data_IF_190306851862
#
_entry.id   IF_190306851862
#
_cell.length_a   1.000
_cell.length_b   1.000
_cell.length_c   1.000
_cell.angle_alpha   90.00
_cell.angle_beta   90.00
_cell.angle_gamma   90.00
#
_symmetry.space_group_name_H-M   'P 1'
#
loop_
_entity.id
_entity.type
_entity.pdbx_description
1 polymer ?
#
# COMPACT_ATOMS: atom_id res chain seq x y z
N UNK A 1 36.96 -86.91 -25.82
CA UNK A 1 36.72 -87.50 -24.62
C UNK A 1 35.80 -86.95 -24.08
N UNK A 2 34.39 -87.88 -23.44
CA UNK A 2 34.32 -88.22 -22.22
C UNK A 2 33.51 -87.16 -21.36
N UNK A 3 32.29 -86.95 -20.87
CA UNK A 3 31.58 -87.63 -20.65
C UNK A 3 30.27 -87.19 -19.39
N UNK A 4 28.85 -86.80 -19.70
CA UNK A 4 27.87 -86.98 -19.28
C UNK A 4 27.69 -87.26 -17.52
N UNK A 5 26.39 -86.69 -17.11
CA UNK A 5 26.11 -86.83 -15.83
C UNK A 5 26.23 -86.22 -14.43
N UNK A 6 24.81 -85.79 -14.15
CA UNK A 6 24.02 -86.04 -13.40
C UNK A 6 24.31 -86.57 -12.03
N UNK A 7 23.67 -85.67 -10.67
CA UNK A 7 22.59 -85.93 -9.69
C UNK A 7 23.50 -86.46 -8.42
N UNK A 8 22.83 -85.84 -7.23
CA UNK A 8 22.43 -86.15 -5.89
C UNK A 8 23.17 -86.05 -4.74
N UNK A 9 22.88 -85.94 -3.51
CA UNK A 9 21.71 -85.90 -2.81
C UNK A 9 21.92 -85.37 -1.13
N UNK A 10 20.77 -84.69 -1.03
CA UNK A 10 20.17 -84.07 0.38
C UNK A 10 21.16 -84.28 1.73
N UNK A 11 20.34 -83.15 2.63
CA UNK A 11 19.97 -83.58 3.61
C UNK A 11 19.65 -82.11 4.94
N UNK A 12 18.67 -81.58 4.85
CA UNK A 12 17.61 -81.45 5.55
C UNK A 12 18.25 -80.97 7.34
N UNK A 13 16.98 -79.87 7.46
CA UNK A 13 16.46 -79.70 8.89
C UNK A 13 15.35 -78.65 8.81
N UNK A 14 14.36 -79.53 9.42
CA UNK A 14 13.15 -78.65 9.52
C UNK A 14 12.53 -77.43 10.51
N UNK A 15 11.59 -77.03 10.78
CA UNK A 15 10.99 -76.63 12.07
C UNK A 15 9.67 -75.59 11.37
N UNK A 16 8.42 -76.38 11.59
CA UNK A 16 6.98 -76.01 11.74
C UNK A 16 6.67 -74.63 12.33
N UNK A 17 6.22 -73.60 11.96
CA UNK A 17 4.90 -73.47 12.90
C UNK A 17 4.03 -72.49 11.46
N UNK A 18 2.69 -73.23 12.09
CA UNK A 18 1.64 -72.31 11.06
C UNK A 18 1.23 -71.53 11.51
N UNK A 19 0.05 -70.54 10.81
CA UNK A 19 -1.42 -70.23 10.95
C UNK A 19 -1.80 -70.30 9.39
N UNK A 20 -2.84 -71.06 9.17
CA UNK A 20 -4.06 -71.50 8.38
C UNK A 20 -5.04 -70.18 8.93
N UNK A 21 -6.05 -69.25 8.13
CA UNK A 21 -7.03 -69.16 6.60
C UNK A 21 -7.05 -68.09 6.54
N UNK A 22 -7.86 -67.89 4.85
CA UNK A 22 -8.01 -68.64 4.24
C UNK A 22 -8.39 -67.92 2.78
N UNK A 23 -8.81 -68.76 1.37
CA UNK A 23 -8.96 -68.10 0.54
C UNK A 23 -10.03 -67.79 -0.14
N UNK A 24 -9.96 -66.78 -0.94
CA UNK A 24 -11.14 -67.06 -1.72
C UNK A 24 -11.45 -65.35 -2.90
N UNK A 25 -10.78 -65.23 -3.74
CA UNK A 25 -10.44 -65.39 -5.06
C UNK A 25 -10.35 -64.74 -6.60
N UNK A 26 -9.33 -65.25 -7.38
CA UNK A 26 -8.79 -64.21 -8.32
C UNK A 26 -10.19 -63.82 -9.16
N UNK A 27 -10.77 -62.67 -9.76
CA UNK A 27 -11.09 -62.04 -11.31
C UNK A 27 -11.18 -60.40 -11.83
N UNK A 28 -10.59 -60.05 -12.58
CA UNK A 28 -10.20 -59.07 -13.23
C UNK A 28 -11.14 -58.06 -13.39
N UNK A 29 -11.52 -57.15 -13.17
CA UNK A 29 -12.35 -56.06 -13.70
C UNK A 29 -12.11 -54.76 -13.01
N UNK A 30 -11.33 -53.65 -13.99
CA UNK A 30 -11.40 -52.37 -14.16
C UNK A 30 -12.12 -51.76 -12.81
N UNK A 31 -11.29 -51.11 -11.84
CA UNK A 31 -12.19 -49.93 -11.05
C UNK A 31 -11.03 -48.98 -10.85
N UNK A 32 -11.96 -47.84 -10.60
CA UNK A 32 -11.38 -46.32 -11.29
C UNK A 32 -10.10 -45.85 -10.18
N UNK A 33 -9.01 -45.86 -11.30
CA UNK A 33 -8.03 -44.39 -10.20
C UNK A 33 -9.20 -43.22 -9.47
N UNK A 34 -9.34 -43.65 -8.25
CA UNK A 34 -9.80 -42.32 -7.33
C UNK A 34 -8.77 -41.10 -7.60
N UNK A 35 -8.61 -40.52 -8.15
CA UNK A 35 -8.35 -38.93 -8.77
C UNK A 35 -8.55 -38.24 -7.61
N UNK A 36 -7.97 -38.85 -6.26
CA UNK A 36 -8.00 -37.74 -4.95
C UNK A 36 -7.39 -36.18 -5.47
N UNK A 37 -8.28 -35.44 -6.24
CA UNK A 37 -7.90 -34.03 -6.27
C UNK A 37 -6.67 -33.95 -5.47
N UNK A 38 -4.97 -33.56 -5.78
CA UNK A 38 -4.31 -32.79 -5.59
C UNK A 38 -4.66 -31.82 -5.57
N UNK A 39 -5.56 -31.20 -4.54
CA UNK A 39 -5.99 -29.51 -4.51
C UNK A 39 -4.60 -28.63 -4.39
N UNK A 40 -3.77 -28.72 -5.63
CA UNK A 40 -2.97 -27.25 -5.53
C UNK A 40 -2.81 -26.58 -4.52
N UNK A 41 -3.08 -25.94 -3.69
CA UNK A 41 -3.15 -25.03 -2.80
C UNK A 41 -1.99 -23.88 -2.97
N UNK A 42 -2.43 -23.19 -4.26
CA UNK A 42 -2.03 -22.55 -4.89
C UNK A 42 -1.52 -21.45 -3.90
N UNK A 43 0.07 -21.99 -3.40
CA UNK A 43 0.40 -20.84 -2.34
C UNK A 43 0.68 -19.31 -3.28
N UNK A 44 0.24 -18.47 -3.12
CA UNK A 44 -0.12 -16.96 -3.15
C UNK A 44 1.23 -16.88 -2.51
N UNK A 45 2.12 -16.28 -3.53
CA UNK A 45 3.67 -15.83 -2.91
C UNK A 45 3.06 -14.29 -2.87
N UNK A 46 3.50 -14.10 -1.35
CA UNK A 46 3.51 -12.68 -0.66
C UNK A 46 4.42 -11.95 -1.54
N UNK A 47 3.75 -10.73 -2.10
CA UNK A 47 4.33 -9.54 -3.01
C UNK A 47 4.29 -8.47 -1.68
N UNK A 48 5.31 -7.47 -2.06
CA UNK A 48 5.31 -6.39 -1.49
C UNK A 48 5.93 -5.19 -2.68
N UNK A 49 5.04 -4.29 -2.21
CA UNK A 49 5.41 -3.09 -3.16
C UNK A 49 6.32 -1.98 -2.13
N UNK A 50 7.48 -1.55 -2.49
CA UNK A 50 8.25 -0.97 -1.69
C UNK A 50 8.98 0.61 -2.72
N UNK A 51 8.47 0.88 -4.07
CA UNK A 51 8.96 1.86 -4.73
C UNK A 51 10.07 1.94 -4.63
N UNK A 52 11.15 0.65 -4.79
CA UNK A 52 12.61 0.92 -4.70
C UNK A 52 13.18 1.01 -6.11
N UNK A 53 12.23 0.41 -7.03
CA UNK A 53 12.74 -0.06 -8.62
C UNK A 53 11.88 1.48 -9.44
N UNK A 54 11.64 2.57 -8.53
CA UNK A 54 11.17 3.55 -9.15
C UNK A 54 12.40 4.67 -9.67
N UNK A 55 13.13 4.88 -10.65
CA UNK A 55 14.13 5.53 -11.08
C UNK A 55 14.46 6.66 -10.84
N UNK A 56 15.29 7.42 -11.32
CA UNK A 56 15.47 8.89 -11.34
C UNK A 56 14.84 9.70 -11.04
N UNK A 57 14.17 9.33 -12.78
CA UNK A 57 13.34 10.72 -13.67
C UNK A 57 12.20 10.53 -13.05
N UNK A 58 11.78 9.12 -12.35
CA UNK A 58 10.11 8.35 -11.98
C UNK A 58 9.89 9.27 -10.36
N UNK A 59 10.98 9.21 -9.66
CA UNK A 59 10.73 10.30 -8.27
C UNK A 59 10.53 11.67 -8.50
N UNK A 60 9.70 12.06 -7.27
CA UNK A 60 9.80 13.49 -7.43
C UNK A 60 10.59 14.15 -7.16
N UNK A 61 11.26 15.58 -8.25
CA UNK A 61 11.82 16.18 -8.01
C UNK A 61 11.63 17.42 -8.90
N UNK A 62 13.47 18.32 -8.81
CA UNK A 62 14.43 17.88 -8.21
C UNK A 62 14.48 18.44 -7.01
N UNK A 63 13.38 18.95 -6.41
CA UNK A 63 13.11 19.57 -5.10
C UNK A 63 12.48 18.48 -4.06
N UNK A 64 12.08 18.72 -2.97
CA UNK A 64 11.01 18.51 -2.34
C UNK A 64 9.77 18.84 -2.80
N UNK A 65 9.37 19.74 -3.07
CA UNK A 65 8.61 20.77 -3.78
C UNK A 65 7.75 19.37 -5.12
N UNK A 66 8.55 18.67 -5.79
CA UNK A 66 7.81 17.74 -7.14
C UNK A 66 7.60 18.61 -8.14
N UNK A 67 8.36 19.56 -8.29
CA UNK A 67 8.20 19.87 -9.64
C UNK A 67 7.44 19.28 -10.80
N UNK A 68 8.35 18.06 -11.06
CA UNK A 68 8.57 16.97 -12.23
C UNK A 68 6.76 16.69 -11.97
N UNK A 69 5.74 16.31 -11.39
CA UNK A 69 4.80 15.92 -11.07
C UNK A 69 3.32 17.25 -11.84
N UNK A 70 4.10 18.16 -12.06
CA UNK A 70 3.64 19.53 -12.52
C UNK A 70 3.66 19.82 -14.20
N UNK A 71 4.45 19.28 -14.41
CA UNK A 71 4.71 19.58 -15.56
C UNK A 71 4.81 18.68 -16.67
N UNK A 72 4.27 17.08 -16.14
CA UNK A 72 3.81 16.48 -17.51
C UNK A 72 4.93 15.17 -17.61
N UNK A 73 6.14 15.57 -16.82
CA UNK A 73 7.32 13.97 -16.88
C UNK A 73 6.69 12.94 -16.27
N UNK A 74 6.13 13.04 -14.81
CA UNK A 74 5.76 11.93 -13.85
C UNK A 74 4.11 12.07 -14.27
N UNK A 75 3.57 11.54 -14.21
CA UNK A 75 1.43 11.09 -14.31
C UNK A 75 1.57 9.84 -13.38
N UNK A 76 2.46 8.97 -13.12
CA UNK A 76 2.17 7.74 -12.46
C UNK A 76 3.23 7.06 -12.25
N UNK A 77 3.28 5.72 -11.88
CA UNK A 77 4.25 4.51 -11.74
C UNK A 77 4.04 3.44 -11.90
N UNK A 78 4.79 2.79 -12.40
CA UNK A 78 4.26 1.23 -12.56
C UNK A 78 5.27 -0.07 -12.30
N UNK A 79 5.11 -0.49 -11.35
CA UNK A 79 5.67 -1.84 -11.28
C UNK A 79 5.63 -3.39 -11.92
N UNK A 80 6.39 -3.30 -13.35
CA UNK A 80 6.32 -4.29 -14.00
C UNK A 80 6.01 -6.17 -13.21
N UNK A 81 7.42 -6.08 -12.50
CA UNK A 81 7.48 -7.29 -11.64
C UNK A 81 6.07 -7.94 -10.98
N UNK A 82 5.06 -6.38 -10.62
CA UNK A 82 3.87 -7.01 -9.75
C UNK A 82 2.52 -6.86 -10.00
N UNK A 83 2.91 -5.95 -11.12
CA UNK A 83 1.64 -5.61 -12.08
C UNK A 83 0.80 -4.45 -11.17
N UNK A 84 1.63 -3.39 -10.12
CA UNK A 84 1.12 -2.51 -9.41
C UNK A 84 1.44 -1.84 -9.87
N UNK A 85 0.44 -0.24 -9.98
CA UNK A 85 0.11 0.89 -10.77
C UNK A 85 -0.40 1.81 -10.13
N UNK A 86 0.18 3.00 -10.22
CA UNK A 86 -0.14 4.24 -9.75
C UNK A 86 -0.55 5.53 -11.13
N UNK A 87 -1.65 6.39 -10.77
CA UNK A 87 -1.46 7.36 -12.00
C UNK A 87 -2.09 8.59 -11.45
N UNK A 88 -1.80 9.77 -11.71
CA UNK A 88 -2.71 11.32 -11.32
C UNK A 88 -3.90 11.01 -12.04
N UNK A 89 -4.78 11.38 -11.15
CA UNK A 89 -6.08 11.35 -12.06
C UNK A 89 -6.33 12.53 -13.35
N UNK A 90 -7.02 11.86 -13.72
CA UNK A 90 -7.37 13.11 -15.34
C UNK A 90 -8.72 13.76 -14.95
N UNK A 91 -8.61 15.13 -14.65
CA UNK A 91 -9.78 16.04 -14.21
C UNK A 91 -10.12 16.76 -15.37
N UNK A 92 -10.92 17.08 -16.28
CA UNK A 92 -11.02 17.74 -17.48
C UNK A 92 -9.92 17.99 -18.73
N UNK A 93 -9.53 16.54 -19.00
CA UNK A 93 -7.99 16.51 -19.67
C UNK A 93 -6.26 16.72 -19.27
N UNK A 94 -6.77 17.85 -17.46
CA UNK A 94 -5.75 17.76 -17.07
C UNK A 94 -5.24 16.53 -16.20
N UNK A 95 -4.05 16.24 -16.19
CA UNK A 95 -3.23 14.83 -15.89
C UNK A 95 -2.27 15.45 -14.65
N UNK A 96 -2.18 15.94 -13.74
CA UNK A 96 -1.29 16.47 -12.58
C UNK A 96 -1.37 16.07 -11.34
N UNK A 97 -0.61 16.11 -10.41
CA UNK A 97 -0.85 15.97 -9.20
C UNK A 97 -1.91 16.89 -7.99
N UNK A 98 -1.76 17.65 -8.32
CA UNK A 98 -3.07 18.60 -7.64
C UNK A 98 -4.39 17.96 -8.26
N UNK A 99 -4.16 17.10 -9.17
CA UNK A 99 -5.72 16.16 -9.34
C UNK A 99 -6.07 14.81 -8.32
N UNK A 100 -5.01 14.60 -7.46
CA UNK A 100 -5.04 13.47 -6.92
C UNK A 100 -3.79 12.64 -7.39
N UNK A 101 -3.34 11.76 -6.74
CA UNK A 101 -2.59 10.89 -7.29
C UNK A 101 -1.25 10.46 -6.22
N UNK A 102 -0.55 9.22 -6.57
CA UNK A 102 0.32 8.65 -5.72
C UNK A 102 2.12 8.68 -7.02
N UNK A 103 3.08 9.00 -5.97
CA UNK A 103 4.14 9.58 -6.87
C UNK A 103 4.75 9.02 -6.01
N UNK A 104 6.37 8.16 -6.36
CA UNK A 104 7.26 7.90 -5.80
C UNK A 104 8.22 8.76 -5.37
N UNK A 105 8.56 9.04 -4.25
CA UNK A 105 9.40 9.78 -3.34
C UNK A 105 10.55 9.42 -2.47
N UNK A 106 11.71 9.97 -2.59
CA UNK A 106 12.63 9.52 -1.35
C UNK A 106 13.16 10.90 -0.13
N UNK A 107 12.33 12.22 -0.39
CA UNK A 107 12.50 13.21 0.45
C UNK A 107 12.40 12.46 1.90
N UNK A 108 13.08 13.40 2.76
CA UNK A 108 12.49 13.43 4.25
C UNK A 108 13.24 14.32 5.25
N UNK A 109 12.30 15.40 4.79
CA UNK A 109 12.84 16.77 5.27
C UNK A 109 12.22 17.21 6.30
N UNK A 110 12.62 17.50 7.51
CA UNK A 110 11.32 17.83 8.92
C UNK A 110 11.87 18.91 9.61
N UNK A 111 12.95 20.19 8.91
CA UNK A 111 13.75 21.37 9.32
C UNK A 111 13.60 22.53 8.47
N UNK A 112 13.79 23.32 8.66
CA UNK A 112 13.92 24.68 7.73
C UNK A 112 15.36 24.88 7.44
N UNK A 113 15.85 23.75 8.00
CA UNK A 113 17.79 23.98 7.84
C UNK A 113 18.10 25.73 7.80
N UNK A 114 19.31 26.01 7.38
CA UNK A 114 19.71 27.39 7.60
C UNK A 114 19.12 28.48 6.76
N UNK A 115 17.89 27.39 5.36
CA UNK A 115 17.81 28.49 4.43
C UNK A 115 16.59 28.63 3.97
N UNK A 116 15.65 28.53 4.38
CA UNK A 116 14.14 28.67 4.59
C UNK A 116 13.52 29.35 6.22
N UNK A 117 12.62 30.35 5.91
CA UNK A 117 11.80 30.76 6.90
C UNK A 117 11.32 29.94 7.92
N UNK A 118 10.15 30.08 8.58
CA UNK A 118 9.44 29.21 10.16
C UNK A 118 8.77 28.25 9.72
N UNK A 119 7.78 28.51 8.53
CA UNK A 119 7.29 27.36 7.93
C UNK A 119 7.54 26.20 7.11
N UNK A 120 8.63 26.76 6.18
CA UNK A 120 9.09 25.93 5.18
C UNK A 120 9.06 24.78 5.03
N UNK A 121 9.39 23.98 5.71
CA UNK A 121 9.57 22.32 6.20
C UNK A 121 7.88 22.01 6.47
N UNK A 122 7.30 22.67 6.88
CA UNK A 122 5.69 21.89 6.37
C UNK A 122 4.69 22.61 5.94
N UNK A 123 5.35 23.32 4.71
CA UNK A 123 4.37 23.97 3.79
C UNK A 123 4.41 22.56 2.38
N UNK A 124 3.32 23.21 1.26
CA UNK A 124 3.44 22.59 0.43
C UNK A 124 4.73 22.49 -0.58
N UNK A 125 6.18 23.30 -0.35
CA UNK A 125 6.95 23.30 -0.69
C UNK A 125 8.17 22.01 -0.42
N UNK A 126 7.77 21.56 0.56
CA UNK A 126 8.33 20.03 1.04
C UNK A 126 7.15 18.95 0.67
N UNK A 127 6.08 19.20 0.62
CA UNK A 127 5.30 18.15 0.39
C UNK A 127 5.60 16.53 -0.07
N UNK A 128 6.79 16.36 -0.71
CA UNK A 128 6.94 15.18 -1.14
C UNK A 128 7.94 14.25 0.09
N UNK A 129 8.02 15.19 1.17
CA UNK A 129 8.98 14.43 2.07
C UNK A 129 8.20 13.60 3.09
N UNK A 130 8.79 12.67 3.47
CA UNK A 130 8.19 11.53 4.71
C UNK A 130 8.45 12.52 6.29
N UNK A 131 7.91 12.46 6.92
CA UNK A 131 8.14 12.69 8.58
C UNK A 131 8.96 11.72 9.44
N UNK A 132 9.25 10.75 8.91
CA UNK A 132 9.72 9.44 9.89
C UNK A 132 10.94 9.69 10.38
N UNK A 133 10.93 9.73 11.94
CA UNK A 133 11.87 10.17 12.82
C UNK A 133 12.59 9.09 13.02
N UNK A 134 12.46 7.99 12.56
CA UNK A 134 13.75 6.50 12.54
C UNK A 134 14.93 6.89 11.86
N UNK A 135 14.82 7.61 10.94
CA UNK A 135 16.46 8.17 10.03
C UNK A 135 16.27 9.39 10.81
N UNK A 136 17.29 10.32 9.98
CA UNK A 136 18.33 11.55 10.59
C UNK A 136 17.36 12.53 10.19
N UNK A 137 17.06 13.80 10.08
CA UNK A 137 16.59 14.58 9.12
C UNK A 137 17.47 15.07 7.76
N UNK A 138 16.66 15.07 6.70
CA UNK A 138 17.06 15.30 5.29
C UNK A 138 18.33 14.14 4.84
N UNK A 139 18.00 12.61 5.69
CA UNK A 139 19.09 11.90 5.51
C UNK A 139 17.98 10.56 4.21
N UNK A 140 18.92 10.07 3.25
CA UNK A 140 18.16 9.28 2.58
C UNK A 140 18.07 7.64 3.36
N UNK A 141 16.97 6.67 2.34
CA UNK A 141 16.78 5.76 3.07
C UNK A 141 15.42 6.08 4.13
N UNK A 142 14.97 6.47 3.90
CA UNK A 142 13.57 7.23 4.93
C UNK A 142 12.51 6.22 4.21
N UNK A 143 12.52 5.52 3.32
CA UNK A 143 11.37 4.39 3.28
C UNK A 143 11.56 3.38 4.53
N UNK A 144 9.92 2.89 4.64
CA UNK A 144 9.89 1.69 5.42
C UNK A 144 11.37 0.70 5.04
N UNK A 145 11.14 -0.19 4.48
CA UNK A 145 12.25 -0.84 3.30
C UNK A 145 12.68 -0.33 2.18
N UNK A 146 13.96 -0.19 2.55
CA UNK A 146 14.55 0.76 1.16
C UNK A 146 14.62 2.17 1.27
N UNK A 147 14.47 2.39 0.38
CA UNK A 147 14.95 4.17 0.04
C UNK A 147 13.78 5.04 -0.16
N UNK A 148 12.64 4.12 -0.99
CA UNK A 148 11.60 5.38 -1.70
C UNK A 148 10.47 4.99 -0.83
N UNK A 149 9.59 5.41 -1.33
CA UNK A 149 7.90 5.45 -0.76
C UNK A 149 7.37 5.95 -1.66
N UNK A 150 5.49 5.97 -1.46
CA UNK A 150 4.63 6.57 -2.25
C UNK A 150 3.98 7.97 -1.61
N UNK A 151 4.21 8.75 -2.22
CA UNK A 151 3.24 9.99 -1.40
C UNK A 151 2.39 9.85 -2.32
N UNK A 152 1.13 10.24 -1.43
CA UNK A 152 -0.39 9.74 -1.88
C UNK A 152 -0.97 11.32 -1.89
N UNK A 153 -1.40 11.77 -2.37
CA UNK A 153 -1.95 13.56 -2.56
C UNK A 153 -3.17 13.62 -3.26
N UNK A 154 -4.28 13.96 -2.48
CA UNK A 154 -5.87 14.19 -2.65
C UNK A 154 -6.85 14.23 -2.00
N UNK A 155 -7.84 14.63 -2.14
CA UNK A 155 -9.23 14.02 -1.57
C UNK A 155 -10.36 14.84 -1.64
N UNK A 156 -11.60 13.90 -1.77
CA UNK A 156 -12.82 14.52 -2.06
C UNK A 156 -13.81 14.70 -1.63
N UNK A 157 -14.22 15.95 -2.22
CA UNK A 157 -15.55 16.39 -1.38
C UNK A 157 -16.63 16.81 -2.20
N UNK A 158 -17.72 17.93 -2.02
CA UNK A 158 -18.41 18.25 -2.64
C UNK A 158 -18.00 19.55 -3.21
N UNK A 159 -17.25 19.81 -2.62
CA UNK A 159 -16.47 21.67 -3.16
C UNK A 159 -15.45 21.39 -4.39
N UNK A 160 -14.62 20.08 -3.89
CA UNK A 160 -13.60 19.98 -4.95
C UNK A 160 -13.34 19.07 -6.06
N UNK A 161 -14.50 18.45 -6.33
CA UNK A 161 -15.10 17.43 -7.12
C UNK A 161 -14.58 17.85 -8.60
N UNK A 162 -15.16 18.93 -9.17
CA UNK A 162 -14.94 19.38 -10.28
C UNK A 162 -13.43 19.55 -11.16
N UNK A 163 -11.95 19.57 -10.13
CA UNK A 163 -10.83 20.02 -9.95
C UNK A 163 -10.16 18.95 -9.52
N UNK A 164 -10.42 17.58 -8.51
CA UNK A 164 -9.57 16.86 -7.34
C UNK A 164 -10.23 15.27 -7.47
N UNK A 165 -9.97 14.01 -7.93
CA UNK A 165 -10.36 13.25 -7.76
C UNK A 165 -9.65 12.19 -6.34
N UNK A 166 -10.61 11.22 -5.91
CA UNK A 166 -9.87 10.35 -5.16
C UNK A 166 -8.26 9.71 -5.08
N UNK A 167 -7.11 10.38 -4.86
CA UNK A 167 -6.16 8.91 -5.47
C UNK A 167 -6.33 7.55 -4.85
N UNK A 168 -5.59 6.98 -6.44
CA UNK A 168 -5.82 5.39 -6.83
C UNK A 168 -4.92 4.89 -6.95
N UNK A 169 -4.43 3.17 -6.55
CA UNK A 169 -3.48 2.72 -7.21
C UNK A 169 -4.92 1.35 -7.79
N UNK A 170 -3.82 0.38 -8.82
CA UNK A 170 -4.19 -0.82 -9.31
C UNK A 170 -3.74 -1.97 -9.19
N UNK A 171 -4.20 -2.96 -9.70
CA UNK A 171 -3.75 -4.12 -9.80
C UNK A 171 -3.64 -4.18 -11.23
N UNK A 172 -2.45 -5.12 -12.29
CA UNK A 172 -2.93 -5.45 -13.40
C UNK A 172 -2.13 -6.73 -13.87
N UNK A 173 -2.70 -7.07 -14.96
CA UNK A 173 -1.84 -8.09 -15.41
C UNK A 173 -1.14 -7.72 -16.57
N UNK A 174 -0.18 -8.34 -17.01
CA UNK A 174 0.74 -8.25 -18.34
C UNK A 174 0.04 -7.81 -19.66
N UNK A 175 -1.48 -7.50 -19.75
CA UNK A 175 -1.94 -6.81 -20.59
C UNK A 175 -3.22 -5.57 -20.36
N UNK A 176 -2.61 -5.12 -19.52
CA UNK A 176 -2.71 -4.14 -18.55
C UNK A 176 -4.22 -4.05 -17.89
N UNK A 177 -4.61 -5.21 -17.74
CA UNK A 177 -6.24 -5.73 -17.27
C UNK A 177 -6.23 -5.46 -15.80
N UNK A 178 -7.33 -5.09 -15.23
CA UNK A 178 -7.29 -5.03 -13.76
C UNK A 178 -7.59 -6.84 -13.10
N UNK A 179 -6.85 -6.93 -12.14
CA UNK A 179 -6.84 -8.16 -12.00
C UNK A 179 -6.95 -8.20 -10.46
N UNK A 180 -7.99 -9.27 -9.18
CA UNK A 180 -7.91 -8.95 -7.93
C UNK A 180 -6.34 -9.80 -7.45
N UNK A 181 -6.43 -8.81 -6.63
CA UNK A 181 -4.98 -9.18 -5.31
C UNK A 181 -5.85 -9.36 -3.88
N UNK A 182 -5.71 -10.34 -2.65
CA UNK A 182 -6.08 -10.82 -1.40
C UNK A 182 -5.43 -9.32 -0.89
N UNK A 183 -5.52 -7.79 -0.45
CA UNK A 183 -4.92 -7.10 -0.15
C UNK A 183 -4.42 -7.66 1.65
N UNK A 184 -3.36 -7.35 2.00
CA UNK A 184 -3.21 -7.69 3.58
C UNK A 184 -2.85 -6.53 4.39
N UNK A 185 -2.00 -5.58 4.07
CA UNK A 185 -1.25 -4.42 5.29
C UNK A 185 -0.76 -3.49 4.09
N UNK A 186 -0.34 -2.51 4.69
CA UNK A 186 0.43 -1.80 4.32
C UNK A 186 1.02 -0.99 5.44
N UNK A 187 2.68 -0.09 5.44
CA UNK A 187 2.94 1.03 5.80
C UNK A 187 2.49 2.41 5.83
N UNK A 188 2.30 3.01 6.85
CA UNK A 188 2.16 4.68 6.54
C UNK A 188 2.84 5.41 7.59
N UNK A 189 2.70 6.71 7.09
CA UNK A 189 3.77 7.40 7.68
C UNK A 189 3.18 9.42 7.28
N UNK A 190 2.80 10.18 8.23
CA UNK A 190 2.86 11.34 7.79
C UNK A 190 3.87 12.18 6.92
N UNK A 191 3.07 12.97 5.82
CA UNK A 191 4.45 13.22 5.45
C UNK A 191 4.68 14.83 5.88
N UNK A 192 5.88 15.31 5.89
CA UNK A 192 6.68 16.19 6.47
C UNK A 192 5.28 17.56 6.50
N UNK A 193 4.75 18.04 5.74
CA UNK A 193 3.57 18.92 5.24
C UNK A 193 2.26 18.99 6.49
N UNK A 194 1.81 17.48 6.30
CA UNK A 194 0.64 17.30 6.78
C UNK A 194 1.15 16.59 8.57
N UNK A 195 2.41 16.07 8.72
CA UNK A 195 2.71 16.21 10.21
C UNK A 195 2.74 17.99 10.77
N UNK A 196 3.22 18.42 10.29
CA UNK A 196 3.81 20.34 10.73
C UNK A 196 2.67 20.78 10.94
N UNK A 197 1.72 20.52 10.13
CA UNK A 197 0.23 21.45 10.03
C UNK A 197 -0.70 20.72 11.30
N UNK A 198 -0.98 19.47 11.57
CA UNK A 198 -1.19 18.79 12.59
C UNK A 198 -0.60 19.77 14.26
N UNK A 199 0.86 19.60 13.91
CA UNK A 199 1.00 20.29 15.10
C UNK A 199 1.21 21.28 15.56
N UNK A 200 1.22 22.21 14.00
CA UNK A 200 1.45 24.06 14.83
C UNK A 200 0.03 24.82 13.80
N UNK A 201 -0.90 23.84 13.38
CA UNK A 201 -1.51 24.91 12.51
C UNK A 201 -0.74 25.12 11.08
N UNK A 202 -1.30 25.77 10.30
CA UNK A 202 -0.67 26.92 9.13
C UNK A 202 -1.75 27.95 8.95
N UNK A 203 -0.58 29.11 8.18
CA UNK A 203 -1.37 30.09 7.67
C UNK A 203 -1.16 30.43 5.99
N UNK A 204 -2.03 29.93 5.39
CA UNK A 204 -1.75 30.64 3.71
C UNK A 204 -1.63 31.48 3.33
N UNK A 205 -1.11 32.40 3.51
CA UNK A 205 -1.45 33.88 2.59
C UNK A 205 -0.43 34.32 1.57
N UNK A 206 -1.04 33.89 0.52
CA UNK A 206 0.06 33.81 -0.78
C UNK A 206 0.29 35.34 -1.41
N UNK A 207 0.03 36.21 -0.83
CA UNK A 207 0.51 37.93 -0.92
C UNK A 207 -0.82 38.30 -1.89
N UNK A 208 -1.97 37.79 -2.60
CA UNK A 208 -2.67 37.72 -3.14
C UNK A 208 -3.53 38.90 -2.71
N UNK A 209 -3.93 39.89 -3.12
CA UNK A 209 -5.44 40.85 -2.91
C UNK A 209 -6.66 40.36 -2.78
N UNK A 210 -6.47 38.82 -3.43
CA UNK A 210 -8.12 38.37 -3.50
C UNK A 210 -8.69 38.14 -2.62
N UNK A 211 -8.69 38.58 -1.05
CA UNK A 211 -9.28 37.88 -0.01
C UNK A 211 -8.83 36.05 0.15
N UNK A 212 -8.43 35.36 -0.32
CA UNK A 212 -8.09 33.70 -0.08
C UNK A 212 -6.66 33.43 0.81
N UNK A 213 -7.29 33.51 2.26
CA UNK A 213 -6.49 33.20 3.13
C UNK A 213 -6.82 31.78 3.55
N UNK A 214 -6.34 31.08 4.02
CA UNK A 214 -6.45 29.51 4.23
C UNK A 214 -5.77 29.52 5.62
N UNK A 215 -6.50 28.97 6.38
CA UNK A 215 -6.00 28.31 7.99
C UNK A 215 -5.83 27.12 8.32
N UNK A 216 -5.25 26.44 8.27
CA UNK A 216 -5.38 24.74 9.18
C UNK A 216 -4.67 25.16 10.97
N UNK A 217 -5.95 24.58 11.54
CA UNK A 217 -5.87 24.71 13.08
C UNK A 217 -4.69 23.40 13.92
N UNK A 218 -4.16 23.95 14.62
CA UNK A 218 -3.63 22.92 15.56
C UNK A 218 -4.09 22.15 15.62
N UNK A 219 -4.17 20.57 15.76
CA UNK A 219 -5.21 19.38 16.13
C UNK A 219 -4.50 18.89 17.38
N UNK A 220 -3.54 19.25 18.25
CA UNK A 220 -2.81 19.31 19.31
C UNK A 220 -3.79 20.16 20.48
N UNK A 221 -3.76 21.50 19.79
CA UNK A 221 -4.25 22.24 20.68
C UNK A 221 -6.12 22.20 20.71
N UNK A 222 -6.51 21.97 19.52
CA UNK A 222 -7.81 21.79 19.25
C UNK A 222 -8.72 20.56 20.03
N UNK A 223 -7.87 19.34 20.24
CA UNK A 223 -8.24 17.98 20.13
C UNK A 223 -8.72 17.55 19.33
N UNK A 224 -8.09 18.00 18.22
CA UNK A 224 -9.12 17.31 16.70
C UNK A 224 -8.32 16.03 16.42
N UNK A 225 -8.88 15.70 15.30
CA UNK A 225 -8.18 14.21 14.84
C UNK A 225 -8.09 14.59 13.05
N UNK A 226 -7.28 13.24 12.63
CA UNK A 226 -7.18 13.35 11.18
C UNK A 226 -6.82 11.70 10.62
N UNK A 227 -7.54 11.36 9.81
CA UNK A 227 -7.97 9.81 9.16
C UNK A 227 -8.04 10.00 7.76
N UNK A 228 -7.14 8.96 7.57
CA UNK A 228 -7.24 7.97 6.18
C UNK A 228 -8.32 7.31 6.16
N UNK A 229 -9.30 7.10 4.91
CA UNK A 229 -10.19 6.37 4.35
C UNK A 229 -9.52 5.43 3.31
N UNK A 230 -9.44 3.97 2.99
CA UNK A 230 -8.85 3.30 1.94
C UNK A 230 -10.24 2.44 1.43
N UNK A 231 -10.96 2.51 0.37
CA UNK A 231 -11.79 1.73 -0.13
C UNK A 231 -11.71 0.93 -1.23
N UNK A 232 -11.88 -0.17 -1.19
CA UNK A 232 -11.56 -1.39 -2.07
C UNK A 232 -12.90 -1.63 -3.13
N UNK A 233 -12.32 -2.07 -4.25
CA UNK A 233 -13.09 -2.37 -5.53
C UNK A 233 -12.16 -3.42 -6.28
N UNK A 234 -13.34 -4.95 -7.10
CA UNK A 234 -13.05 -6.00 -7.55
C UNK A 234 -12.65 -5.01 -8.72
N UNK A 235 -12.13 -6.00 -9.91
CA UNK A 235 -12.05 -5.81 -11.21
C UNK A 235 -13.05 -5.18 -12.18
N UNK A 236 -14.31 -5.78 -11.38
CA UNK A 236 -15.51 -5.53 -12.18
C UNK A 236 -16.10 -4.55 -11.92
N UNK A 237 -15.51 -3.27 -10.77
CA UNK A 237 -15.85 -2.26 -10.37
C UNK A 237 -16.96 -2.36 -9.20
N UNK A 238 -17.32 -3.82 -8.49
CA UNK A 238 -17.54 -3.79 -7.27
C UNK A 238 -17.20 -3.26 -6.18
N UNK A 239 -17.84 -2.99 -5.26
CA UNK A 239 -17.64 -2.41 -3.79
C UNK A 239 -17.27 -3.24 -3.28
N UNK A 240 -15.65 -3.99 -2.77
CA UNK A 240 -15.13 -4.87 -1.03
C UNK A 240 -16.13 -4.14 -0.09
N UNK A 241 -15.62 -5.03 1.35
CA UNK A 241 -16.34 -4.76 2.46
C UNK A 241 -16.87 -3.79 2.44
N UNK A 242 -18.45 -4.24 2.08
CA UNK A 242 -20.02 -3.85 1.79
C UNK A 242 -19.91 -1.91 1.30
N UNK A 243 -18.79 -1.85 0.65
CA UNK A 243 -18.67 -0.53 0.33
C UNK A 243 -18.16 0.30 1.28
N UNK A 244 -17.96 -0.18 2.65
CA UNK A 244 -17.14 0.76 3.46
C UNK A 244 -15.80 0.78 3.77
N UNK A 245 -15.06 1.54 3.83
CA UNK A 245 -13.38 2.08 3.87
C UNK A 245 -13.13 0.88 4.92
N UNK A 246 -11.56 1.01 5.06
CA UNK A 246 -11.31 0.61 6.71
C UNK A 246 -10.40 2.11 6.31
N UNK A 247 -10.33 2.27 7.89
CA UNK A 247 -9.68 3.14 8.34
C UNK A 247 -8.94 3.91 9.39
N UNK A 248 -7.63 4.77 9.24
CA UNK A 248 -6.49 4.46 9.97
C UNK A 248 -6.43 5.97 10.31
N UNK A 249 -6.26 6.28 11.52
CA UNK A 249 -5.98 7.82 12.53
C UNK A 249 -4.76 8.32 12.59
N UNK A 250 -4.48 9.08 11.54
CA UNK A 250 -3.05 10.10 11.40
C UNK A 250 -2.58 10.46 12.64
N UNK A 251 -3.54 10.93 13.43
CA UNK A 251 -3.55 11.53 14.80
C UNK A 251 -5.17 11.70 15.06
N UNK A 252 -4.93 12.01 16.17
CA UNK A 252 -6.25 12.41 17.20
C UNK A 252 -6.22 12.23 18.63
N UNK A 253 -6.44 13.66 18.85
CA UNK A 253 -6.46 14.33 19.94
C UNK A 253 -6.72 14.37 21.04
N UNK A 254 -8.56 13.83 20.76
CA UNK A 254 -9.77 13.94 21.03
C UNK A 254 -8.89 13.35 23.18
N UNK A 255 -9.78 14.30 23.82
CA UNK A 255 -9.40 13.06 25.44
C UNK A 255 -10.75 11.90 25.41
N UNK A 256 -10.34 10.99 26.10
CA UNK A 256 -10.94 9.77 26.00
C UNK A 256 -11.23 9.14 24.99
N UNK A 257 -10.99 9.39 24.14
CA UNK A 257 -11.17 8.40 22.33
C UNK A 257 -10.62 7.37 22.32
N UNK A 258 -10.96 6.37 22.31
CA UNK A 258 -10.43 5.02 21.82
C UNK A 258 -9.08 4.96 20.65
N UNK A 259 -9.41 5.79 19.93
CA UNK A 259 -8.72 5.82 18.60
C UNK A 259 -7.47 6.76 18.83
N UNK A 260 -6.99 7.73 20.35
CA UNK A 260 -6.79 8.58 21.14
C UNK A 260 -4.99 8.22 20.83
N UNK A 261 -4.37 8.69 19.61
CA UNK A 261 -2.77 8.39 18.92
C UNK A 261 -2.11 9.74 18.91
N UNK A 262 -1.19 10.21 19.20
CA UNK A 262 0.03 11.24 18.66
C UNK A 262 -0.35 11.25 17.41
N UNK A 263 -0.01 12.40 16.36
CA UNK A 263 0.43 12.45 15.05
C UNK A 263 1.75 11.34 14.90
N UNK A 264 1.45 10.12 13.95
CA UNK A 264 2.53 9.27 13.47
C UNK A 264 3.45 9.84 13.21
N UNK A 265 5.00 9.43 13.34
CA UNK A 265 6.00 10.28 13.50
C UNK A 265 7.01 9.08 12.32
N UNK A 266 6.42 7.81 12.44
CA UNK A 266 7.31 6.60 12.50
C UNK A 266 6.60 5.66 11.53
N UNK A 267 6.36 4.86 10.29
CA UNK A 267 6.31 3.98 9.58
C UNK A 267 5.19 3.42 10.50
N UNK A 268 4.21 3.21 10.20
CA UNK A 268 2.94 2.22 11.14
C UNK A 268 2.20 1.21 10.86
N UNK A 269 2.02 0.38 10.93
CA UNK A 269 1.42 -0.93 10.02
C UNK A 269 -0.03 -0.72 10.08
N UNK A 270 -0.80 -0.41 9.00
CA UNK A 270 -2.30 -0.33 8.24
C UNK A 270 -2.98 -1.63 7.85
N UNK A 271 -3.67 -2.66 8.90
CA UNK A 271 -3.98 -3.71 8.69
C UNK A 271 -5.42 -3.24 7.59
N UNK A 272 -5.55 -4.02 6.24
CA UNK A 272 -6.46 -4.03 4.97
C UNK A 272 -7.14 -5.09 5.20
N UNK A 273 -6.65 -6.12 5.22
CA UNK A 273 -7.16 -7.27 5.14
C UNK A 273 -8.90 -7.49 5.02
N UNK A 274 -9.72 -6.42 5.65
CA UNK A 274 -10.96 -6.63 5.68
C UNK A 274 -11.63 -5.94 4.12
N UNK A 275 -10.67 -5.48 3.39
CA UNK A 275 -10.80 -5.17 2.23
C UNK A 275 -10.85 -6.39 1.03
N UNK A 276 -10.44 -7.36 1.69
CA UNK A 276 -10.18 -9.16 0.90
C UNK A 276 -9.38 -8.45 -0.19
N UNK A 277 -9.95 -9.54 -1.46
CA UNK A 277 -9.84 -9.35 -2.63
C UNK A 277 -10.11 -7.99 -3.60
N UNK A 278 -9.17 -6.85 -4.08
CA UNK A 278 -9.24 -6.07 -4.68
C UNK A 278 -8.53 -5.86 -5.87
N UNK A 279 -9.32 -4.94 -7.19
CA UNK A 279 -8.29 -4.64 -8.22
C UNK A 279 -7.99 -3.35 -8.20
N UNK A 280 -8.40 -2.81 -7.05
CA UNK A 280 -8.15 -1.08 -6.63
C UNK A 280 -8.47 -0.44 -5.67
N UNK A 281 -7.60 0.20 -4.90
CA UNK A 281 -7.60 0.88 -3.63
C UNK A 281 -7.54 2.28 -3.83
N UNK A 282 -8.93 3.13 -3.50
CA UNK A 282 -8.89 4.58 -3.50
C UNK A 282 -9.16 5.20 -2.20
N UNK A 283 -8.00 6.28 -1.68
CA UNK A 283 -8.11 6.70 -0.27
C UNK A 283 -8.73 8.50 -0.62
N UNK A 284 -9.08 8.27 0.08
CA UNK A 284 -9.51 9.81 1.12
C UNK A 284 -9.81 10.05 2.29
N UNK A 285 -9.74 11.37 2.69
CA UNK A 285 -9.27 11.96 3.87
C UNK A 285 -10.20 12.43 4.44
N UNK A 286 -10.68 12.43 6.02
CA UNK A 286 -11.39 13.27 7.00
C UNK A 286 -11.03 13.51 8.20
N UNK A 287 -10.99 14.59 8.53
CA UNK A 287 -10.94 15.42 9.53
C UNK A 287 -11.62 16.10 10.56
N UNK A 288 -11.52 16.64 11.44
CA UNK A 288 -11.94 17.42 12.70
C UNK A 288 -11.66 19.52 12.28
N UNK A 289 -10.45 19.43 11.32
CA UNK A 289 -9.87 20.56 10.73
C UNK A 289 -10.68 20.81 9.85
N UNK A 290 -11.74 20.76 9.46
CA UNK A 290 -12.71 21.55 8.29
C UNK A 290 -13.37 22.64 8.56
N UNK A 291 -13.63 23.14 7.27
CA UNK A 291 -14.79 24.67 7.34
C UNK A 291 -15.05 24.04 5.55
N UNK A 292 -16.45 25.42 6.11
CA UNK A 292 -17.26 25.14 4.35
C UNK A 292 -17.10 24.92 3.02
N UNK A 293 -15.30 25.20 3.28
CA UNK A 293 -14.62 24.99 2.29
C UNK A 293 -14.01 23.51 1.66
N UNK A 294 -14.16 22.51 2.95
CA UNK A 294 -13.63 21.18 2.80
C UNK A 294 -12.61 21.14 3.97
N UNK A 295 -11.78 20.29 3.97
CA UNK A 295 -10.41 19.55 4.89
C UNK A 295 -9.65 20.55 4.71
N UNK A 296 -9.47 21.61 5.92
CA UNK A 296 -8.53 22.15 6.04
C UNK A 296 -6.62 21.55 6.06
N UNK A 297 -6.99 20.47 6.65
CA UNK A 297 -5.75 19.60 7.08
C UNK A 297 -5.10 19.42 5.59
N UNK A 298 -3.54 19.55 5.17
CA UNK A 298 -3.38 18.80 4.23
C UNK A 298 -3.92 17.04 3.62
N UNK A 299 -4.30 17.07 3.08
CA UNK A 299 -4.71 15.51 2.18
C UNK A 299 -3.29 15.03 1.67
N UNK A 300 -2.23 14.57 2.32
CA UNK A 300 -1.10 14.16 2.30
C UNK A 300 -0.65 12.98 2.99
N UNK A 301 0.01 11.75 2.25
CA UNK A 301 0.02 10.77 3.09
C UNK A 301 1.64 9.79 2.49
N UNK A 302 2.36 9.20 3.45
CA UNK A 302 3.29 8.51 2.73
C UNK A 302 2.84 6.86 3.09
N UNK A 303 2.67 5.87 1.80
CA UNK A 303 2.49 4.85 1.95
C UNK A 303 4.06 4.15 1.51
N UNK A 304 4.04 2.61 2.21
CA UNK A 304 5.31 1.77 1.91
C UNK A 304 4.41 0.45 2.03
N UNK A 305 5.79 -0.55 1.38
CA UNK A 305 4.88 -2.35 1.48
C UNK A 305 3.94 -2.88 1.56
N UNK A 306 3.47 -2.14 0.26
CA UNK A 306 1.73 -2.73 0.21
C UNK A 306 2.07 -3.97 -0.34
N UNK A 307 1.42 -4.97 0.91
CA UNK A 307 1.38 -6.32 0.86
C UNK A 307 0.44 -6.76 0.32
N UNK A 308 0.46 -7.81 -0.37
CA UNK A 308 -0.48 -8.35 -0.93
C UNK A 308 -0.35 -10.28 -1.67
N UNK A 309 -1.15 -11.02 -1.53
CA UNK A 309 -1.52 -12.09 -2.45
C UNK A 309 -1.57 -12.50 -3.42
#
# INVERSE_FOLDING_TARGET
MKKNFRFMAMAAVAVAAAVFTGCSSDDDFLSSYDESAIQTRATFATQVINFDNATEDELAGPTSYGANLYNGDVVGWYEASTGFYTEFNTINGVQKFYCGGIAPSNWNIRSNGTTHSQDWWYSYQNQCSVYNTAVADGASNAGYSGSNFGIVYGYQDQYNSTYMAMPEFTFRDGDLNLVNRNIQYMYVCNSAYTYGVIIHGNYWDDGEDDGWTGSAQSLVTNKGWFKVLAYGYKADGSATNNGNPVEFYLADYRENSATATPAIERWTKWDLSALGSVAKIKFNFVGSDNSQYGLNTPAYLCIDDITFN
#
